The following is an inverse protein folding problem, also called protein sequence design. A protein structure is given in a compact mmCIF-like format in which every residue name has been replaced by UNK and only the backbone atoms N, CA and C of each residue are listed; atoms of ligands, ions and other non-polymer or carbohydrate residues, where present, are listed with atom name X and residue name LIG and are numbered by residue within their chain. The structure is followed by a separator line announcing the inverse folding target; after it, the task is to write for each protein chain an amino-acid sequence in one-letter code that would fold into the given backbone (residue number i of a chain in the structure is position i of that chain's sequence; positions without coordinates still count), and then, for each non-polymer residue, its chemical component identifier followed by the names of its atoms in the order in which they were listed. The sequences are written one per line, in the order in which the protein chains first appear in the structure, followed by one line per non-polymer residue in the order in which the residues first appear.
data_IF_777889173394
#
_entry.id   IF_777889173394
#
_cell.length_a   1.000
_cell.length_b   1.000
_cell.length_c   1.000
_cell.angle_alpha   90.00
_cell.angle_beta   90.00
_cell.angle_gamma   90.00
#
_symmetry.space_group_name_H-M   'P 1'
#
loop_
_entity.id
_entity.type
_entity.pdbx_description
1 polymer ?
#
# COMPACT_ATOMS: atom_id res chain seq x y z
N UNK A 1 -9.96 -9.58 5.27
CA UNK A 1 -10.39 -9.51 4.30
C UNK A 1 -9.70 -8.93 3.40
N UNK A 2 -10.39 -8.70 2.04
CA UNK A 2 -9.32 -8.61 0.55
C UNK A 2 -8.99 -7.41 0.13
N UNK A 3 -7.70 -6.71 0.12
CA UNK A 3 -7.39 -5.30 -0.43
C UNK A 3 -7.74 -5.05 -1.54
N UNK A 4 -8.11 -4.03 -2.28
CA UNK A 4 -8.27 -3.62 -3.53
C UNK A 4 -7.18 -2.58 -3.83
N UNK A 5 -5.84 -2.71 -3.33
CA UNK A 5 -4.56 -1.90 -3.55
C UNK A 5 -4.52 -1.35 -5.10
N UNK A 6 -4.33 -0.82 -5.38
CA UNK A 6 -4.28 -0.02 -6.94
C UNK A 6 -2.78 1.14 -6.53
N UNK A 7 -2.00 0.63 -7.60
CA UNK A 7 -1.20 2.13 -7.86
C UNK A 7 -1.40 2.98 -8.83
N UNK A 8 -0.97 4.28 -8.83
CA UNK A 8 -1.37 5.41 -9.75
C UNK A 8 0.00 6.11 -9.61
N UNK A 9 0.77 5.18 -10.77
CA UNK A 9 1.90 6.15 -11.45
C UNK A 9 2.21 7.26 -12.00
N UNK A 10 0.49 7.78 -12.27
CA UNK A 10 0.46 9.49 -12.64
C UNK A 10 0.82 10.63 -11.60
N UNK A 11 0.69 9.99 -10.31
CA UNK A 11 0.44 11.15 -9.35
C UNK A 11 2.16 10.54 -8.88
N UNK A 12 3.01 9.86 -9.23
CA UNK A 12 4.38 9.90 -8.82
C UNK A 12 5.01 9.44 -9.83
N UNK A 13 6.03 10.77 -10.41
CA UNK A 13 6.71 10.53 -11.42
C UNK A 13 8.02 9.57 -11.10
N UNK A 14 8.48 10.09 -9.89
CA UNK A 14 9.60 9.04 -9.92
C UNK A 14 9.13 7.36 -9.84
N UNK A 15 8.02 6.94 -9.53
CA UNK A 15 7.38 5.60 -9.65
C UNK A 15 8.11 4.76 -10.79
N UNK A 16 9.44 3.54 -10.95
CA UNK A 16 10.10 2.85 -11.66
C UNK A 16 8.79 2.08 -12.70
N UNK A 17 8.90 2.56 -13.83
CA UNK A 17 8.24 1.94 -14.26
C UNK A 17 8.79 0.82 -15.39
N UNK A 18 9.12 -0.16 -14.67
CA UNK A 18 10.03 -1.47 -15.13
C UNK A 18 9.29 -2.68 -15.79
N UNK A 19 9.48 -3.31 -16.68
CA UNK A 19 8.24 -4.65 -16.99
C UNK A 19 8.67 -5.69 -16.29
N UNK A 20 8.14 -6.55 -15.97
CA UNK A 20 8.32 -8.06 -15.11
C UNK A 20 8.34 -8.80 -16.08
N UNK A 21 8.79 -8.82 -17.73
CA UNK A 21 8.76 -9.50 -18.82
C UNK A 21 9.77 -9.34 -19.53
N UNK A 22 10.57 -10.38 -19.81
CA UNK A 22 11.85 -9.62 -20.92
C UNK A 22 13.35 -10.34 -20.15
N UNK A 23 14.38 -10.01 -21.23
CA UNK A 23 15.45 -10.20 -21.16
C UNK A 23 16.02 -9.20 -19.58
N UNK A 24 17.06 -9.38 -18.79
CA UNK A 24 17.30 -8.55 -17.74
C UNK A 24 17.49 -7.34 -18.03
N UNK A 25 18.08 -6.98 -19.88
CA UNK A 25 18.64 -6.06 -20.17
C UNK A 25 17.20 -5.06 -20.24
N UNK A 26 16.18 -5.83 -20.73
CA UNK A 26 15.10 -5.27 -21.03
C UNK A 26 13.94 -4.35 -19.60
N UNK A 27 14.35 -5.45 -18.44
CA UNK A 27 13.41 -5.32 -17.35
C UNK A 27 14.09 -4.00 -16.58
N UNK A 28 15.23 -3.37 -16.96
CA UNK A 28 16.13 -2.57 -16.11
C UNK A 28 16.04 -0.99 -17.09
N UNK A 29 15.54 -0.70 -18.09
CA UNK A 29 14.56 0.16 -19.11
C UNK A 29 13.86 0.72 -18.27
N UNK A 30 13.64 2.19 -17.92
CA UNK A 30 12.71 2.46 -16.63
C UNK A 30 12.23 3.16 -17.97
N UNK A 31 10.89 2.63 -18.73
CA UNK A 31 9.94 3.22 -19.37
C UNK A 31 9.46 4.91 -19.19
N UNK A 32 9.93 6.04 -19.73
CA UNK A 32 9.22 7.07 -19.63
C UNK A 32 8.26 7.41 -19.93
N UNK A 33 7.30 6.98 -19.68
CA UNK A 33 5.49 7.40 -20.35
C UNK A 33 5.61 8.80 -19.91
N UNK A 34 5.05 9.43 -21.01
CA UNK A 34 4.40 11.24 -20.86
C UNK A 34 3.34 10.74 -19.99
N UNK A 35 3.35 11.66 -19.01
CA UNK A 35 2.61 11.85 -17.95
C UNK A 35 1.08 12.21 -18.68
N UNK A 36 1.12 13.03 -19.43
CA UNK A 36 -0.39 13.08 -20.63
C UNK A 36 -0.89 11.52 -20.79
N UNK A 37 -0.33 10.18 -20.89
CA UNK A 37 -0.71 9.16 -21.65
C UNK A 37 -1.34 8.38 -20.43
N UNK A 38 -0.17 8.24 -19.04
CA UNK A 38 -1.11 7.84 -18.03
C UNK A 38 -1.83 8.76 -17.54
N UNK A 39 -2.29 9.86 -17.35
CA UNK A 39 -3.37 10.22 -16.46
C UNK A 39 -4.39 10.00 -17.49
N UNK A 40 -4.52 10.26 -18.63
CA UNK A 40 -5.60 9.96 -19.38
C UNK A 40 -6.05 9.42 -19.97
N UNK A 41 -5.36 8.38 -19.65
CA UNK A 41 -5.81 6.55 -20.61
C UNK A 41 -6.56 5.89 -19.77
N UNK A 42 -8.14 5.40 -19.80
CA UNK A 42 -9.02 4.92 -18.88
C UNK A 42 -8.04 3.18 -18.42
N UNK A 43 -7.94 2.76 -17.54
CA UNK A 43 -7.61 1.67 -16.77
C UNK A 43 -6.05 1.97 -16.96
N UNK A 44 -5.45 2.51 -17.00
CA UNK A 44 -3.78 2.58 -17.31
C UNK A 44 -3.37 2.36 -15.84
N UNK A 45 -3.90 2.49 -14.25
CA UNK A 45 -3.50 2.72 -13.40
C UNK A 45 -4.05 1.02 -13.13
N UNK A 46 -4.96 0.03 -12.98
CA UNK A 46 -5.03 -1.23 -13.27
C UNK A 46 -4.13 -1.96 -14.00
N UNK A 47 -3.54 -1.68 -14.93
CA UNK A 47 -2.45 -1.84 -16.10
C UNK A 47 -1.37 -1.92 -15.29
N UNK A 48 -1.06 -0.99 -14.81
CA UNK A 48 0.38 -1.17 -13.89
C UNK A 48 0.32 -1.74 -12.66
N UNK A 49 -0.91 -1.35 -12.00
CA UNK A 49 -1.15 -2.00 -10.79
C UNK A 49 -0.76 -3.96 -11.29
N UNK A 50 -1.12 -4.14 -11.58
CA UNK A 50 -1.23 -5.37 -12.68
C UNK A 50 0.47 -6.09 -12.56
N UNK A 51 0.98 -4.81 -13.51
CA UNK A 51 2.43 -5.16 -13.72
C UNK A 51 2.99 -5.00 -12.58
N UNK A 52 3.29 -4.59 -11.41
CA UNK A 52 3.63 -4.06 -10.37
C UNK A 52 3.51 -5.42 -9.50
N UNK A 53 2.33 -5.67 -9.31
CA UNK A 53 1.94 -6.93 -8.55
C UNK A 53 2.51 -8.55 -9.37
N UNK A 54 2.93 -8.86 -10.84
CA UNK A 54 3.86 -9.25 -11.15
C UNK A 54 5.30 -9.51 -11.30
N UNK A 55 5.45 -8.39 -10.77
CA UNK A 55 6.76 -7.98 -10.53
C UNK A 55 7.22 -8.46 -9.04
N UNK A 56 6.28 -8.22 -8.25
CA UNK A 56 6.52 -8.73 -7.05
C UNK A 56 6.52 -9.89 -6.45
N UNK A 57 5.58 -10.65 -7.26
CA UNK A 57 5.58 -11.96 -7.57
C UNK A 57 6.32 -13.01 -7.86
N UNK A 58 7.37 -12.40 -9.21
CA UNK A 58 8.53 -12.81 -9.90
C UNK A 58 9.72 -12.85 -8.83
N UNK A 59 9.44 -11.68 -8.14
CA UNK A 59 10.82 -11.84 -7.09
C UNK A 59 10.83 -12.31 -5.41
N UNK A 60 9.34 -12.95 -5.79
CA UNK A 60 9.02 -13.73 -4.46
C UNK A 60 8.61 -13.05 -3.54
N UNK A 61 8.23 -11.80 -3.75
CA UNK A 61 7.90 -10.78 -2.58
C UNK A 61 6.60 -11.05 -2.22
N UNK A 62 6.09 -11.03 -1.10
CA UNK A 62 4.98 -11.37 -0.03
C UNK A 62 3.83 -10.01 -1.09
N UNK A 63 2.96 -10.24 -0.92
CA UNK A 63 1.67 -9.81 -0.97
C UNK A 63 1.09 -9.26 0.24
N UNK A 64 0.42 -7.82 -0.04
CA UNK A 64 0.26 -6.81 1.10
C UNK A 64 -0.88 -7.76 2.39
N UNK A 65 -1.66 -8.63 2.19
CA UNK A 65 -2.27 -9.38 2.44
C UNK A 65 -1.44 -10.34 3.41
N UNK A 66 -0.90 -11.00 3.22
CA UNK A 66 0.27 -11.82 3.68
C UNK A 66 1.09 -11.16 4.61
N UNK A 67 1.74 -9.94 4.47
CA UNK A 67 2.50 -9.13 5.00
C UNK A 67 1.48 -8.24 6.33
N UNK A 68 0.36 -8.35 5.76
CA UNK A 68 -0.67 -8.04 7.17
C UNK A 68 -1.13 -8.93 7.92
N UNK A 69 -1.16 -10.42 7.44
CA UNK A 69 -1.28 -11.66 8.35
C UNK A 69 -0.44 -11.78 9.08
N UNK A 70 0.91 -11.83 8.42
CA UNK A 70 2.13 -11.87 9.26
C UNK A 70 2.34 -10.91 10.70
N UNK A 71 1.52 -10.00 10.45
CA UNK A 71 1.85 -8.51 11.74
C UNK A 71 0.81 -9.13 12.61
N UNK A 72 -0.14 -9.56 12.29
CA UNK A 72 -1.81 -10.07 13.14
C UNK A 72 -0.98 -11.41 14.22
N UNK A 73 -0.49 -12.16 12.73
CA UNK A 73 0.59 -13.41 14.06
C UNK A 73 1.64 -13.37 14.94
N UNK A 74 2.24 -11.93 14.29
CA UNK A 74 3.22 -11.46 15.15
C UNK A 74 3.14 -10.60 16.40
N UNK A 75 1.63 -10.34 16.74
CA UNK A 75 1.07 -9.49 18.00
C UNK A 75 0.81 -8.09 17.20
N UNK A 76 1.35 -7.44 16.28
CA UNK A 76 1.22 -6.19 16.09
C UNK A 76 0.00 -5.39 16.63
N UNK A 77 -0.21 -4.64 17.25
CA UNK A 77 -0.86 -3.89 17.62
C UNK A 77 -1.58 -2.90 16.29
N UNK A 78 -2.96 -3.30 16.10
CA UNK A 78 -3.28 -2.30 15.03
C UNK A 78 -4.16 -1.39 15.37
N UNK A 79 -3.90 -0.04 15.36
CA UNK A 79 -5.10 1.09 15.81
C UNK A 79 -5.59 1.82 14.51
N UNK A 80 -7.27 1.75 14.59
CA UNK A 80 -7.87 2.63 13.37
C UNK A 80 -8.29 4.05 14.26
N UNK A 81 -7.79 5.15 13.80
CA UNK A 81 -8.30 6.47 14.18
C UNK A 81 -9.31 6.66 14.27
N UNK A 82 -9.96 6.98 15.32
CA UNK A 82 -11.49 7.03 15.66
C UNK A 82 -11.98 8.45 14.73
N UNK A 83 -11.40 9.82 14.73
CA UNK A 83 -11.39 10.76 13.83
C UNK A 83 -11.86 10.16 12.34
N UNK A 84 -10.59 9.56 12.09
CA UNK A 84 -11.07 8.84 10.61
C UNK A 84 -12.11 8.17 10.46
N UNK A 85 -12.57 7.28 10.76
CA UNK A 85 -13.62 6.59 11.15
C UNK A 85 -14.87 7.14 11.01
N UNK A 86 -14.79 8.26 11.92
CA UNK A 86 -15.84 8.78 12.03
C UNK A 86 -16.53 10.00 10.82
N UNK A 87 -14.84 10.54 10.14
CA UNK A 87 -15.24 11.03 8.83
C UNK A 87 -15.92 10.67 8.19
N UNK A 88 -15.24 9.23 7.90
CA UNK A 88 -15.56 8.24 6.72
C UNK A 88 -16.83 7.72 6.81
N UNK A 89 -17.39 7.44 7.84
CA UNK A 89 -18.27 6.44 8.46
C UNK A 89 -17.94 5.08 7.82
N UNK A 90 -16.61 4.77 8.89
CA UNK A 90 -16.59 3.56 8.96
C UNK A 90 -16.74 2.82 10.35
N UNK A 91 -17.45 1.62 10.39
CA UNK A 91 -17.55 0.74 11.62
C UNK A 91 -16.13 0.10 11.93
N UNK A 92 -16.13 -0.48 13.42
CA UNK A 92 -15.21 -1.38 13.36
C UNK A 92 -15.27 -2.91 12.36
N UNK A 93 -16.45 -3.44 12.37
CA UNK A 93 -16.81 -4.10 11.23
C UNK A 93 -16.41 -4.08 10.11
N UNK A 94 -15.71 -2.71 9.94
CA UNK A 94 -15.60 -2.63 8.21
C UNK A 94 -13.71 -2.68 8.00
N UNK A 95 -13.22 -3.18 9.72
CA UNK A 95 -11.87 -3.62 9.57
C UNK A 95 -11.47 -5.13 9.60
N UNK A 96 -10.73 -5.65 9.58
CA UNK A 96 -10.23 -7.06 10.02
C UNK A 96 -10.22 -6.96 11.52
N UNK A 97 -10.21 -8.51 11.95
CA UNK A 97 -10.45 -8.63 13.55
C UNK A 97 -9.13 -8.64 14.15
N UNK A 98 -9.06 -7.68 15.44
CA UNK A 98 -8.02 -7.51 16.35
C UNK A 98 -7.92 -6.10 16.48
N UNK A 99 -8.55 -4.84 15.25
CA UNK A 99 -8.40 -3.54 15.38
C UNK A 99 -8.72 -2.83 16.30
N UNK A 100 -7.96 -2.27 17.53
CA UNK A 100 -8.60 -1.17 18.01
C UNK A 100 -9.23 -0.10 17.76
N UNK A 101 -9.53 0.81 18.46
CA UNK A 101 -9.88 2.32 18.08
C UNK A 101 -9.40 2.97 19.06
N UNK A 102 -8.78 4.20 18.75
CA UNK A 102 -7.59 5.15 19.44
C UNK A 102 -8.16 6.25 18.58
N UNK A 103 -7.94 7.44 19.56
CA UNK A 103 -7.85 9.08 18.92
C UNK A 103 -6.32 9.43 19.02
N UNK A 104 -6.39 10.57 18.94
CA UNK A 104 -5.03 11.37 18.52
C UNK A 104 -4.17 11.49 19.87
N UNK A 105 -4.75 11.31 21.24
CA UNK A 105 -4.14 10.93 22.56
C UNK A 105 -3.31 9.83 22.99
N UNK A 106 -3.69 8.63 22.37
CA UNK A 106 -3.87 7.37 22.58
C UNK A 106 -2.62 7.05 21.62
N UNK A 107 -2.35 7.37 20.57
CA UNK A 107 -1.21 7.70 19.66
C UNK A 107 -0.30 8.15 20.11
N UNK A 108 -0.25 9.17 20.53
CA UNK A 108 0.72 10.74 21.64
C UNK A 108 1.37 9.65 22.66
N UNK A 109 0.53 9.10 23.57
CA UNK A 109 0.96 8.59 24.88
C UNK A 109 1.73 7.12 24.06
N UNK A 110 1.12 6.55 23.13
CA UNK A 110 1.85 4.85 22.90
C UNK A 110 3.13 5.64 22.16
N UNK A 111 3.26 6.50 21.27
CA UNK A 111 4.67 6.68 20.80
C UNK A 111 5.45 7.65 21.66
N UNK A 112 4.87 8.34 22.84
CA UNK A 112 6.27 9.14 23.73
C UNK A 112 6.90 8.27 24.19
N UNK A 113 6.51 6.77 24.39
CA UNK A 113 7.18 5.70 25.33
C UNK A 113 8.02 4.38 24.26
N UNK A 114 8.01 5.17 22.69
CA UNK A 114 8.37 4.31 21.63
C UNK A 114 9.95 4.91 21.48
N UNK A 115 10.68 4.30 21.17
CA UNK A 115 12.15 4.16 20.74
C UNK A 115 11.84 5.04 19.40
N UNK A 116 11.58 4.54 18.55
CA UNK A 116 11.10 4.84 17.17
C UNK A 116 9.60 5.08 16.40
N UNK A 117 9.63 6.06 16.12
CA UNK A 117 8.45 6.55 14.94
C UNK A 117 8.44 7.21 13.71
N UNK A 118 8.10 6.21 12.82
CA UNK A 118 7.70 6.96 11.65
C UNK A 118 6.71 7.41 10.97
N UNK A 119 6.42 8.08 10.30
CA UNK A 119 5.14 8.68 9.11
C UNK A 119 5.48 8.11 7.53
N UNK A 120 4.47 7.27 7.02
CA UNK A 120 4.37 6.58 6.40
C UNK A 120 3.21 7.65 5.32
#
# INVERSE_FOLDING_TARGET
KKISAKVAPHSNPAMPMKMPYGPKEFQNIEWPMPKMLMGNMPGFDTVATSLMKETFKKKGVATIEELREICIDSGVKLIGCQMTMDVFGFSQNDFVDGVEVGGAATFLEFAADSDIQLFI
#
